data_IF_380769021418
#
_entry.id   IF_380769021418
#
_cell.length_a   1.000
_cell.length_b   1.000
_cell.length_c   1.000
_cell.angle_alpha   90.00
_cell.angle_beta   90.00
_cell.angle_gamma   90.00
#
_symmetry.space_group_name_H-M   'P 1'
#
loop_
_entity.id
_entity.type
_entity.pdbx_description
1 polymer ?
#
# COMPACT_ATOMS: atom_id res chain seq x y z
N UNK A 1 52.09 4.44 8.78
CA UNK A 1 51.67 5.29 8.26
C UNK A 1 51.03 4.83 6.44
N UNK A 2 50.09 4.24 6.34
CA UNK A 2 50.46 2.93 4.92
C UNK A 2 48.80 2.40 4.84
N UNK A 3 47.81 3.34 5.25
CA UNK A 3 46.41 2.77 4.82
C UNK A 3 45.42 4.03 4.62
N UNK A 4 46.03 5.13 4.38
CA UNK A 4 45.04 6.37 4.08
C UNK A 4 44.89 6.63 2.32
N UNK A 5 46.12 5.77 1.24
CA UNK A 5 45.84 5.94 0.27
C UNK A 5 44.81 5.13 -0.52
N UNK A 6 44.95 3.83 0.16
CA UNK A 6 43.71 2.94 -0.35
C UNK A 6 41.94 2.99 0.10
N UNK A 7 41.60 4.31 0.62
CA UNK A 7 40.38 4.39 0.90
C UNK A 7 40.11 5.86 0.02
N UNK A 8 40.91 6.36 -0.44
CA UNK A 8 40.81 7.80 -1.53
C UNK A 8 40.49 6.76 -2.93
N UNK A 9 41.40 6.10 -2.96
CA UNK A 9 40.91 5.11 -4.28
C UNK A 9 39.53 4.20 -4.25
N UNK A 10 39.02 3.66 -3.02
CA UNK A 10 38.34 3.41 -3.09
C UNK A 10 36.83 3.90 -3.51
N UNK A 11 37.09 5.65 -3.00
CA UNK A 11 35.55 6.36 -3.06
C UNK A 11 35.73 6.53 -4.22
N UNK A 12 37.34 6.95 -5.43
CA UNK A 12 37.10 7.24 -6.15
C UNK A 12 36.36 6.53 -7.41
N UNK A 13 36.76 5.42 -6.92
CA UNK A 13 36.33 4.07 -8.21
C UNK A 13 34.92 3.82 -7.37
N UNK A 14 34.39 3.63 -6.82
CA UNK A 14 33.06 3.76 -6.68
C UNK A 14 32.04 5.09 -6.74
N UNK A 15 32.45 6.51 -7.08
CA UNK A 15 32.30 7.58 -7.35
C UNK A 15 32.13 7.36 -9.13
N UNK A 16 33.28 6.67 -9.19
CA UNK A 16 33.05 6.64 -11.15
C UNK A 16 32.48 5.45 -11.52
N UNK A 17 31.99 4.54 -10.72
CA UNK A 17 30.76 4.00 -10.94
C UNK A 17 29.68 3.66 -11.13
N UNK A 18 29.20 4.98 -10.30
CA UNK A 18 27.94 5.43 -9.88
C UNK A 18 27.94 6.58 -10.92
N UNK A 19 28.60 7.26 -11.33
CA UNK A 19 28.73 8.36 -12.68
C UNK A 19 28.47 7.36 -13.94
N UNK A 20 29.42 6.09 -14.21
CA UNK A 20 29.26 5.18 -15.32
C UNK A 20 27.84 4.50 -14.91
N UNK A 21 26.91 4.60 -14.35
CA UNK A 21 25.69 3.82 -14.27
C UNK A 21 24.55 5.24 -14.74
N UNK A 22 24.65 6.00 -13.39
CA UNK A 22 23.83 7.39 -14.11
C UNK A 22 23.73 7.63 -15.84
N UNK A 23 25.43 7.58 -16.45
CA UNK A 23 25.37 7.70 -17.28
C UNK A 23 24.89 6.86 -18.49
N UNK A 24 24.54 5.41 -18.34
CA UNK A 24 24.13 4.68 -18.99
C UNK A 24 22.49 4.20 -18.25
N UNK A 25 22.12 4.66 -18.03
CA UNK A 25 20.85 4.95 -17.80
C UNK A 25 20.04 6.54 -17.82
N UNK A 26 21.10 7.48 -19.00
CA UNK A 26 20.55 8.49 -19.27
C UNK A 26 20.34 8.30 -21.34
N UNK A 27 21.51 7.15 -21.50
CA UNK A 27 22.15 6.97 -23.01
C UNK A 27 21.41 6.10 -23.36
N UNK A 28 20.33 5.55 -23.10
CA UNK A 28 19.47 4.19 -23.94
C UNK A 28 18.00 4.87 -24.64
N UNK A 29 17.63 3.75 -25.77
CA UNK A 29 16.39 4.18 -26.09
C UNK A 29 15.28 3.67 -24.97
N UNK A 30 14.45 4.58 -25.10
CA UNK A 30 13.52 4.28 -23.93
C UNK A 30 14.03 5.27 -22.68
N UNK A 31 14.32 6.66 -22.25
CA UNK A 31 14.57 7.69 -20.95
C UNK A 31 13.40 6.79 -19.93
N UNK A 32 14.18 6.40 -18.72
CA UNK A 32 12.90 6.02 -17.65
C UNK A 32 12.87 7.20 -17.70
N UNK A 33 11.52 8.05 -16.78
CA UNK A 33 11.26 9.60 -16.33
C UNK A 33 12.06 9.63 -15.60
N UNK A 34 12.54 10.89 -15.32
CA UNK A 34 13.56 11.45 -13.65
C UNK A 34 12.49 10.62 -12.57
N UNK A 35 11.74 10.98 -12.34
CA UNK A 35 10.56 10.67 -11.42
C UNK A 35 11.38 8.87 -11.11
N UNK A 36 10.56 8.33 -11.94
CA UNK A 36 11.58 6.50 -11.65
C UNK A 36 12.91 6.44 -11.23
N UNK A 37 13.80 7.00 -11.60
CA UNK A 37 14.91 7.34 -11.30
C UNK A 37 15.49 7.29 -10.07
N UNK A 38 14.25 8.36 -9.65
CA UNK A 38 14.63 8.77 -7.79
C UNK A 38 14.17 7.83 -7.45
N UNK A 39 13.33 7.03 -7.48
CA UNK A 39 12.83 6.20 -6.79
C UNK A 39 13.45 5.04 -6.24
N UNK A 40 14.67 4.55 -7.69
CA UNK A 40 16.05 3.60 -7.82
C UNK A 40 16.78 4.43 -7.35
N UNK A 41 17.41 5.40 -6.91
CA UNK A 41 18.57 6.41 -7.05
C UNK A 41 18.32 6.52 -5.78
N UNK A 42 17.42 6.46 -4.73
CA UNK A 42 17.29 6.61 -3.21
C UNK A 42 17.47 5.31 -2.55
N UNK A 43 17.47 4.63 -3.12
CA UNK A 43 17.87 3.03 -2.33
C UNK A 43 19.44 3.12 -2.58
N UNK A 44 20.13 3.18 -3.41
CA UNK A 44 21.76 2.97 -3.92
C UNK A 44 22.53 3.94 -3.23
N UNK A 45 22.29 5.08 -2.09
CA UNK A 45 23.12 6.12 -1.93
C UNK A 45 23.16 5.78 0.19
N UNK A 46 22.59 4.90 0.41
CA UNK A 46 22.39 4.45 1.85
C UNK A 46 23.95 3.40 1.99
N UNK A 47 24.79 3.75 2.93
CA UNK A 47 25.33 2.64 3.10
C UNK A 47 25.01 1.65 3.94
N UNK A 48 25.15 0.27 3.43
CA UNK A 48 24.72 -0.65 3.91
C UNK A 48 25.29 -1.21 4.90
N UNK A 49 24.46 -1.24 6.17
CA UNK A 49 24.62 -1.28 7.78
C UNK A 49 25.81 -3.10 7.21
N UNK A 50 26.97 -3.21 8.37
CA UNK A 50 27.33 -4.13 7.45
C UNK A 50 27.01 -5.79 8.77
N UNK A 51 26.14 -5.80 8.88
CA UNK A 51 25.00 -6.83 9.29
C UNK A 51 23.42 -6.31 9.13
N UNK A 52 22.65 -6.70 8.45
CA UNK A 52 21.36 -6.28 8.15
C UNK A 52 20.49 -7.24 8.64
N UNK A 53 20.08 -7.31 9.29
CA UNK A 53 18.86 -7.97 10.45
C UNK A 53 18.29 -8.41 9.01
N UNK A 54 17.30 -9.48 8.78
CA UNK A 54 16.44 -10.18 7.64
C UNK A 54 15.27 -9.58 7.78
N UNK A 55 14.59 -8.87 8.83
CA UNK A 55 13.29 -8.23 8.97
C UNK A 55 14.16 -6.73 8.37
N UNK A 56 15.36 -5.87 8.20
CA UNK A 56 15.47 -4.52 7.66
C UNK A 56 15.85 -4.90 6.37
N UNK A 57 16.45 -6.12 5.81
CA UNK A 57 16.35 -6.15 4.82
C UNK A 57 15.28 -6.56 3.79
N UNK A 58 13.98 -6.94 4.32
CA UNK A 58 12.53 -7.29 4.09
C UNK A 58 12.19 -5.30 4.15
N UNK A 59 12.46 -5.09 5.17
CA UNK A 59 11.82 -3.51 5.13
C UNK A 59 12.16 -2.49 4.07
N UNK A 60 13.50 -2.68 3.59
CA UNK A 60 14.04 -1.98 2.64
C UNK A 60 13.62 -2.82 1.33
N UNK A 61 13.66 -3.73 0.75
CA UNK A 61 12.99 -4.15 -0.31
C UNK A 61 11.81 -3.89 -0.84
N UNK A 62 11.20 -4.22 0.53
CA UNK A 62 9.54 -4.14 0.34
C UNK A 62 8.61 -2.70 0.62
N UNK A 63 9.23 -2.03 1.52
CA UNK A 63 8.51 -0.45 1.69
C UNK A 63 10.08 -0.26 2.60
N UNK A 64 10.53 0.82 0.94
CA UNK A 64 11.99 1.85 1.30
C UNK A 64 11.17 2.92 1.93
N UNK A 65 11.91 3.46 3.33
CA UNK A 65 11.23 4.81 3.49
C UNK A 65 9.68 4.44 4.68
N UNK A 66 9.28 3.86 4.28
CA UNK A 66 7.74 3.54 5.45
C UNK A 66 8.15 3.67 6.83
N UNK A 67 7.56 4.61 7.56
CA UNK A 67 7.33 5.06 8.88
C UNK A 67 5.93 4.71 9.24
N UNK A 68 5.63 4.58 10.63
CA UNK A 68 4.37 4.39 11.52
C UNK A 68 4.07 5.81 11.05
N UNK A 69 4.69 6.73 11.05
CA UNK A 69 3.96 8.25 10.75
C UNK A 69 3.38 8.77 9.45
N UNK A 70 3.49 7.31 8.05
CA UNK A 70 2.55 7.63 6.98
C UNK A 70 0.99 6.94 7.50
N UNK A 71 -0.10 7.77 6.57
CA UNK A 71 -1.05 7.43 6.60
C UNK A 71 -1.63 6.39 6.07
N UNK A 72 -0.91 5.51 5.12
CA UNK A 72 -0.50 3.81 4.66
C UNK A 72 -0.48 3.11 5.95
N UNK A 73 0.60 3.76 6.80
CA UNK A 73 0.78 2.91 7.66
C UNK A 73 -0.06 2.28 8.74
N UNK A 74 -0.95 3.78 9.43
CA UNK A 74 -1.76 4.36 10.17
C UNK A 74 -3.37 2.76 9.62
N UNK A 75 -3.77 3.35 8.70
CA UNK A 75 -4.89 2.83 8.18
C UNK A 75 -4.40 1.72 8.28
N UNK A 76 -3.70 0.76 7.30
CA UNK A 76 -3.46 -0.43 7.53
C UNK A 76 -3.27 -1.09 8.70
N UNK A 77 -2.70 -0.23 9.87
CA UNK A 77 -2.70 -1.36 11.09
C UNK A 77 -4.43 -0.96 11.43
N UNK A 78 -4.71 0.02 11.36
CA UNK A 78 -6.52 -0.10 11.46
C UNK A 78 -7.20 -1.16 11.23
N UNK A 79 -6.92 -1.09 10.26
CA UNK A 79 -7.77 -2.55 8.96
C UNK A 79 -7.29 -3.87 10.07
N UNK A 80 -5.83 -4.42 10.05
CA UNK A 80 -5.45 -5.19 10.83
C UNK A 80 -6.24 -5.49 12.14
N UNK A 81 -6.29 -4.50 12.46
CA UNK A 81 -7.07 -4.68 13.91
C UNK A 81 -9.42 -4.75 14.31
N UNK A 82 -9.13 -4.12 12.86
CA UNK A 82 -10.76 -4.17 12.72
C UNK A 82 -10.91 -5.97 12.00
N UNK A 83 -9.99 -6.29 11.75
CA UNK A 83 -9.98 -7.88 11.19
C UNK A 83 -9.55 -8.78 12.21
N UNK A 84 -8.56 -8.20 12.91
CA UNK A 84 -8.64 -9.34 14.62
C UNK A 84 -9.50 -9.36 15.52
N UNK A 85 -10.62 -8.06 15.38
CA UNK A 85 -11.49 -8.06 16.11
C UNK A 85 -12.64 -8.84 15.86
N UNK A 86 -12.93 -8.96 14.07
CA UNK A 86 -13.98 -9.97 13.61
C UNK A 86 -13.20 -11.32 13.73
N UNK A 87 -12.61 -11.51 14.04
CA UNK A 87 -11.84 -12.78 13.55
C UNK A 87 -11.99 -13.14 15.64
N UNK A 88 -12.10 -12.57 16.37
CA UNK A 88 -12.36 -12.51 17.92
C UNK A 88 -13.57 -12.72 18.31
N UNK A 89 -14.47 -11.78 17.58
CA UNK A 89 -15.86 -11.54 17.89
C UNK A 89 -16.53 -13.55 17.59
N UNK A 90 -16.12 -14.30 16.01
CA UNK A 90 -15.93 -15.24 15.46
C UNK A 90 -15.88 -16.36 16.12
N UNK A 91 -14.69 -16.20 17.39
CA UNK A 91 -13.84 -17.25 17.91
C UNK A 91 -14.99 -17.26 19.28
N UNK A 92 -15.33 -16.28 19.81
CA UNK A 92 -16.04 -16.17 21.25
C UNK A 92 -17.41 -16.50 21.28
N UNK A 93 -18.33 -16.01 19.69
CA UNK A 93 -19.30 -16.22 19.73
C UNK A 93 -20.21 -17.40 19.31
N UNK A 94 -20.56 -18.12 20.00
CA UNK A 94 -20.88 -20.06 19.66
C UNK A 94 -21.74 -20.23 18.57
N UNK A 95 -22.26 -19.18 18.20
CA UNK A 95 -23.57 -19.27 17.08
C UNK A 95 -22.43 -19.08 15.27
N UNK A 96 -21.45 -18.48 16.02
CA UNK A 96 -20.93 -17.86 14.04
C UNK A 96 -19.77 -19.16 14.24
N UNK A 97 -19.53 -19.31 12.91
CA UNK A 97 -18.67 -20.09 12.23
C UNK A 97 -17.27 -19.47 11.28
N UNK A 98 -16.11 -19.91 11.48
CA UNK A 98 -15.04 -19.28 9.90
C UNK A 98 -15.76 -19.63 8.64
N UNK A 99 -15.58 -18.75 8.14
CA UNK A 99 -15.85 -18.42 6.92
C UNK A 99 -15.11 -19.65 6.40
N UNK A 100 -15.76 -20.94 5.69
CA UNK A 100 -14.79 -21.62 5.34
C UNK A 100 -14.88 -21.51 3.84
N UNK A 101 -14.88 -20.33 3.31
CA UNK A 101 -14.18 -19.83 1.80
C UNK A 101 -12.69 -20.35 1.75
N UNK A 102 -12.43 -20.17 0.34
CA UNK A 102 -10.97 -19.84 -0.08
C UNK A 102 -10.06 -18.98 0.95
N UNK A 103 -10.83 -17.87 0.99
CA UNK A 103 -10.34 -16.36 2.35
C UNK A 103 -9.22 -16.77 3.73
N UNK A 104 -10.58 -18.11 4.41
CA UNK A 104 -10.46 -18.69 5.60
C UNK A 104 -10.27 -17.05 6.75
N UNK A 105 -11.86 -16.62 7.03
CA UNK A 105 -12.06 -15.73 7.11
C UNK A 105 -13.21 -15.64 8.41
N UNK A 106 -13.44 -14.58 8.97
CA UNK A 106 -13.93 -14.34 10.29
C UNK A 106 -15.64 -14.62 9.20
N UNK A 107 -16.65 -14.92 10.57
CA UNK A 107 -17.94 -14.83 9.94
C UNK A 107 -18.62 -13.55 9.48
N UNK A 108 -19.83 -13.70 8.54
CA UNK A 108 -20.06 -12.95 7.38
C UNK A 108 -20.39 -11.55 8.93
N UNK A 109 -21.83 -12.40 9.29
CA UNK A 109 -22.28 -11.60 10.67
C UNK A 109 -21.33 -10.93 11.36
N UNK A 110 -20.07 -10.64 11.47
CA UNK A 110 -19.38 -9.54 11.82
C UNK A 110 -18.91 -7.98 10.75
N UNK A 111 -19.52 -8.33 9.47
CA UNK A 111 -19.20 -7.10 8.31
C UNK A 111 -20.39 -7.07 7.68
N UNK A 112 -21.39 -7.41 7.83
CA UNK A 112 -22.85 -7.53 7.09
C UNK A 112 -23.60 -5.94 7.44
N UNK A 113 -23.08 -5.49 8.37
CA UNK A 113 -23.49 -3.79 8.83
C UNK A 113 -22.75 -2.97 8.44
N UNK A 114 -22.03 -3.09 7.79
CA UNK A 114 -20.61 -2.56 7.58
C UNK A 114 -20.32 -2.81 5.89
N UNK A 115 -20.88 -4.07 5.18
CA UNK A 115 -20.41 -4.01 4.16
C UNK A 115 -21.24 -3.05 3.07
N UNK A 116 -20.53 -3.29 1.75
CA UNK A 116 -21.56 -2.16 0.82
C UNK A 116 -22.75 -2.89 0.61
N UNK A 117 -23.54 -2.15 0.38
CA UNK A 117 -25.14 -2.94 0.25
C UNK A 117 -26.40 -2.09 -0.87
N UNK A 118 -26.01 -1.85 -1.36
CA UNK A 118 -27.01 -1.03 -2.39
C UNK A 118 -28.11 -0.86 -2.12
N UNK A 119 -29.14 -1.64 -1.99
CA UNK A 119 -30.51 -2.22 -1.49
C UNK A 119 -30.27 -1.34 0.02
N UNK A 120 -29.40 -1.62 1.01
CA UNK A 120 -29.56 -0.92 1.81
C UNK A 120 -29.54 0.96 2.31
N UNK A 121 -28.27 0.86 1.05
CA UNK A 121 -28.24 2.02 0.70
C UNK A 121 -28.94 3.53 0.43
N UNK A 122 -29.63 2.76 -0.55
CA UNK A 122 -30.69 3.22 -1.12
C UNK A 122 -32.31 3.99 -0.59
N UNK A 123 -32.75 2.19 0.50
CA UNK A 123 -34.11 1.93 0.43
C UNK A 123 -33.83 2.50 1.95
N UNK A 124 -33.05 2.62 2.58
CA UNK A 124 -32.76 2.03 4.41
C UNK A 124 -31.96 3.48 4.56
N UNK A 125 -31.59 4.50 4.05
CA UNK A 125 -30.40 5.48 4.10
C UNK A 125 -28.99 5.18 4.49
N UNK A 126 -28.33 3.65 4.56
CA UNK A 126 -27.49 3.63 5.21
C UNK A 126 -26.21 3.92 4.79
N UNK A 127 -25.95 5.05 4.62
CA UNK A 127 -24.91 6.67 3.89
C UNK A 127 -23.50 5.78 4.30
N UNK A 128 -23.16 5.44 5.77
CA UNK A 128 -22.49 4.71 5.92
C UNK A 128 -21.43 3.75 5.33
N UNK A 129 -22.00 2.83 4.48
CA UNK A 129 -21.83 1.82 3.92
C UNK A 129 -21.04 2.17 2.79
N UNK A 130 -20.81 3.40 2.16
CA UNK A 130 -19.92 3.89 0.97
C UNK A 130 -18.65 4.19 1.41
N UNK A 131 -18.26 4.07 3.43
CA UNK A 131 -16.98 4.33 3.60
C UNK A 131 -16.77 2.95 4.66
N UNK A 132 -17.42 2.61 5.24
CA UNK A 132 -16.83 1.21 6.12
C UNK A 132 -16.42 -0.28 5.50
N UNK A 133 -17.04 -0.19 4.35
CA UNK A 133 -16.47 -1.58 3.53
C UNK A 133 -14.65 -1.62 3.87
N UNK A 134 -14.03 -0.26 3.29
CA UNK A 134 -12.61 -0.19 3.20
C UNK A 134 -11.78 -0.72 4.73
N UNK A 135 -12.59 -1.26 5.63
CA UNK A 135 -12.24 -1.96 6.61
C UNK A 135 -12.36 -2.89 7.15
N UNK A 136 -13.36 -3.80 6.43
CA UNK A 136 -13.18 -4.85 6.82
C UNK A 136 -12.65 -5.47 5.70
N UNK A 137 -12.56 -6.74 6.16
CA UNK A 137 -12.44 -8.07 4.77
C UNK A 137 -12.44 -9.27 5.42
N UNK A 138 -12.75 -10.08 4.26
CA UNK A 138 -13.68 -11.73 4.21
C UNK A 138 -12.62 -12.54 4.41
N UNK A 139 -11.46 -12.03 4.51
CA UNK A 139 -10.56 -13.57 4.86
C UNK A 139 -9.04 -13.09 5.20
N UNK A 140 -8.14 -13.86 5.29
CA UNK A 140 -6.61 -13.87 5.41
C UNK A 140 -5.78 -13.51 3.90
N UNK A 141 -6.15 -13.97 3.02
CA UNK A 141 -5.72 -13.78 1.39
C UNK A 141 -5.83 -12.41 0.93
N UNK A 142 -7.63 -12.27 1.49
CA UNK A 142 -8.04 -10.84 0.82
C UNK A 142 -7.23 -9.61 1.42
N UNK A 143 -7.14 -9.59 3.67
CA UNK A 143 -6.57 -8.91 3.97
C UNK A 143 -4.82 -8.25 3.39
N UNK A 144 -4.45 -9.74 3.13
CA UNK A 144 -3.48 -9.78 3.01
C UNK A 144 -2.70 -9.20 1.42
N UNK A 145 -3.07 -9.48 1.01
CA UNK A 145 -3.28 -8.68 -0.89
C UNK A 145 -3.28 -7.16 -0.72
N UNK A 146 -4.23 -6.49 0.15
CA UNK A 146 -4.75 -5.54 0.16
C UNK A 146 -3.75 -4.87 0.87
N UNK A 147 -3.30 -5.30 2.29
CA UNK A 147 -1.94 -4.74 2.73
C UNK A 147 -0.24 -4.70 1.81
N UNK A 148 -0.44 -5.78 1.26
CA UNK A 148 0.65 -5.26 0.19
C UNK A 148 0.90 -4.58 -0.76
N UNK A 149 -0.77 -4.30 -1.27
CA UNK A 149 -0.86 -3.19 -2.61
C UNK A 149 -0.17 -1.96 -1.41
N UNK A 150 -1.00 -1.29 0.31
CA UNK A 150 -1.00 -0.67 0.25
C UNK A 150 0.42 0.19 0.91
N UNK A 151 1.02 -1.32 1.49
CA UNK A 151 2.52 -0.94 2.26
C UNK A 151 3.24 -1.28 1.05
N UNK A 152 3.15 -1.26 -0.11
CA UNK A 152 4.14 -1.09 -1.08
C UNK A 152 4.38 0.05 -2.12
N UNK A 153 3.01 -0.15 -2.62
CA UNK A 153 2.96 1.12 -3.33
C UNK A 153 1.82 2.38 -3.03
N UNK A 154 1.22 2.49 -1.70
CA UNK A 154 0.72 3.05 -0.86
C UNK A 154 2.11 4.24 -0.22
N UNK A 155 2.89 3.57 -0.03
CA UNK A 155 4.35 4.10 0.87
C UNK A 155 5.01 4.88 -0.20
N UNK A 156 5.24 4.37 -1.42
CA UNK A 156 5.60 4.92 -2.51
C UNK A 156 4.59 6.19 -3.19
N UNK A 157 3.98 6.44 -3.09
CA UNK A 157 2.94 7.37 -3.75
C UNK A 157 3.13 8.52 -2.53
N UNK A 158 3.08 8.28 -1.29
CA UNK A 158 2.83 9.58 0.02
C UNK A 158 4.22 9.86 0.06
N UNK A 159 5.22 8.96 -0.18
CA UNK A 159 6.29 10.08 -0.06
C UNK A 159 6.63 11.23 -0.63
N UNK A 160 5.89 10.93 -2.07
CA UNK A 160 5.51 12.44 -3.22
C UNK A 160 4.69 12.64 -2.93
N UNK A 161 3.33 12.74 -2.90
CA UNK A 161 2.41 13.48 -2.04
C UNK A 161 2.36 13.92 -1.26
N UNK A 162 2.52 13.32 -0.08
CA UNK A 162 2.52 13.62 1.22
C UNK A 162 1.22 12.72 2.11
N UNK A 163 1.21 12.85 3.41
CA UNK A 163 0.23 12.18 4.43
C UNK A 163 -1.26 12.96 3.86
N UNK A 164 -1.66 14.47 4.07
CA UNK A 164 -2.63 14.88 3.42
C UNK A 164 -3.59 14.32 2.29
N UNK A 165 -2.80 14.46 1.44
CA UNK A 165 -2.97 14.18 0.06
C UNK A 165 -3.46 12.63 -0.31
N UNK A 166 -2.23 11.89 0.39
CA UNK A 166 -2.31 10.19 0.62
C UNK A 166 -4.02 10.26 0.86
N UNK A 167 -4.27 10.73 2.05
CA UNK A 167 -5.47 10.30 2.92
C UNK A 167 -6.74 10.83 1.71
N UNK A 168 -6.68 12.13 1.41
CA UNK A 168 -7.87 12.29 0.39
C UNK A 168 -7.61 11.43 -0.76
N UNK A 169 -6.94 11.11 -1.29
CA UNK A 169 -6.67 9.59 -2.28
C UNK A 169 -7.54 8.59 -1.71
N UNK A 170 -6.90 8.13 -1.04
CA UNK A 170 -7.60 6.79 -0.49
C UNK A 170 -9.00 7.03 0.11
N UNK A 171 -9.63 8.17 0.82
CA UNK A 171 -10.46 7.79 1.31
C UNK A 171 -11.67 8.58 -0.15
N UNK A 172 -11.42 9.34 -1.06
CA UNK A 172 -12.35 9.31 -1.80
C UNK A 172 -12.15 8.59 -3.43
N UNK A 173 -11.21 7.70 -3.73
CA UNK A 173 -11.11 6.67 -4.22
C UNK A 173 -12.08 5.18 -3.60
N UNK A 174 -11.77 5.01 -2.39
CA UNK A 174 -12.97 4.20 -1.44
C UNK A 174 -14.07 4.57 -1.10
N UNK A 175 -14.37 6.33 -1.32
CA UNK A 175 -15.79 5.95 -1.04
C UNK A 175 -16.83 6.08 -2.45
N UNK A 176 -15.84 6.60 -3.38
CA UNK A 176 -16.27 7.00 -4.77
C UNK A 176 -16.42 5.37 -5.32
N UNK A 177 -15.81 4.64 -5.56
CA UNK A 177 -15.83 3.14 -5.71
C UNK A 177 -16.63 2.31 -5.33
N UNK A 178 -16.77 2.81 -3.80
CA UNK A 178 -18.10 1.77 -3.45
C UNK A 178 -19.13 2.39 -3.87
N UNK A 179 -19.51 3.85 -4.34
CA UNK A 179 -20.67 4.63 -4.78
C UNK A 179 -21.07 4.41 -5.87
N UNK A 180 -19.71 4.12 -6.57
CA UNK A 180 -19.87 3.61 -8.21
C UNK A 180 -20.31 1.71 -8.13
N UNK A 181 -19.38 1.19 -7.37
CA UNK A 181 -20.15 0.00 -7.22
C UNK A 181 -21.64 -0.12 -7.34
N UNK A 182 -21.59 0.35 -5.98
CA UNK A 182 -23.62 0.73 -5.52
C UNK A 182 -24.62 0.52 -7.18
N UNK A 183 -24.09 1.57 -7.55
CA UNK A 183 -24.68 1.89 -9.80
C UNK A 183 -25.20 0.85 -10.09
N UNK A 184 -23.90 -0.56 -10.40
CA UNK A 184 -24.37 -1.40 -10.95
C UNK A 184 -24.14 -2.66 -10.78
N UNK A 185 -24.21 -3.24 -9.13
CA UNK A 185 -24.10 -4.09 -8.45
C UNK A 185 -25.03 -4.48 -7.02
N UNK A 186 -25.96 -4.80 -7.22
CA UNK A 186 -26.28 -5.45 -5.67
C UNK A 186 -25.63 -6.34 -4.90
N UNK A 187 -24.58 -6.83 -5.47
CA UNK A 187 -23.57 -7.95 -4.62
C UNK A 187 -22.97 -6.97 -3.52
N UNK A 188 -23.24 -7.66 -2.04
CA UNK A 188 -21.88 -6.63 -1.13
C UNK A 188 -21.09 -7.14 -0.85
N UNK A 189 -20.27 -6.64 -0.64
CA UNK A 189 -18.92 -6.62 -0.57
C UNK A 189 -18.01 -6.27 0.37
N UNK A 190 -17.22 -6.07 0.86
CA UNK A 190 -16.00 -5.31 1.83
C UNK A 190 -14.57 -5.39 1.22
N UNK A 191 -13.84 -4.78 1.37
CA UNK A 191 -12.60 -4.65 1.42
C UNK A 191 -11.79 -3.12 0.75
N UNK A 192 -10.44 -2.56 1.34
CA UNK A 192 -9.68 -2.03 0.69
C UNK A 192 -9.91 -1.77 -0.77
N UNK A 193 -10.01 -2.83 -1.52
CA UNK A 193 -9.57 -2.78 -2.87
C UNK A 193 -9.96 -1.53 -3.81
N UNK A 194 -11.04 -0.89 -3.72
CA UNK A 194 -11.16 0.53 -4.11
C UNK A 194 -10.85 1.96 -3.64
N UNK A 195 -9.87 1.91 -2.48
CA UNK A 195 -9.39 2.66 -2.38
C UNK A 195 -7.39 2.53 -2.67
N UNK A 196 -7.36 1.11 -2.70
CA UNK A 196 -6.15 0.60 -3.70
C UNK A 196 -6.19 1.17 -5.01
N UNK A 197 -7.33 0.87 -6.25
CA UNK A 197 -7.25 1.57 -6.81
C UNK A 197 -7.13 2.63 -6.84
N UNK A 198 -7.36 3.73 -6.38
CA UNK A 198 -6.97 5.31 -6.09
C UNK A 198 -5.51 5.14 -6.23
N UNK A 199 -4.75 4.43 -5.16
CA UNK A 199 -3.23 4.13 -5.44
C UNK A 199 -2.45 4.16 -6.43
N UNK A 200 -3.50 3.15 -7.34
CA UNK A 200 -2.62 3.00 -8.10
C UNK A 200 -2.97 3.72 -9.49
N UNK A 201 -4.38 5.01 -9.69
CA UNK A 201 -4.79 5.43 -10.30
C UNK A 201 -3.68 6.78 -10.06
N UNK A 202 -3.04 6.86 -8.80
CA UNK A 202 -2.37 8.18 -8.62
C UNK A 202 -1.34 8.39 -8.71
N UNK A 203 -0.62 6.53 -8.64
CA UNK A 203 1.16 6.56 -9.24
C UNK A 203 1.05 6.81 -10.33
N UNK A 204 0.12 5.84 -11.59
CA UNK A 204 0.11 6.71 -13.13
C UNK A 204 0.09 8.03 -13.51
N UNK A 205 -1.15 8.36 -12.06
CA UNK A 205 -0.86 9.80 -13.06
C UNK A 205 -0.01 10.56 -12.24
N UNK A 206 1.27 10.36 -11.60
CA UNK A 206 2.86 10.78 -11.35
C UNK A 206 3.19 10.47 -12.56
N UNK A 207 3.45 8.79 -13.12
CA UNK A 207 4.23 8.70 -14.19
C UNK A 207 3.97 9.36 -15.12
N UNK A 208 2.40 9.77 -15.33
CA UNK A 208 2.13 10.53 -16.91
C UNK A 208 2.58 12.60 -16.51
N UNK A 209 2.38 12.87 -15.18
CA UNK A 209 2.30 13.93 -15.17
C UNK A 209 4.23 14.43 -15.17
N UNK A 210 5.02 13.21 -15.01
CA UNK A 210 6.89 13.38 -14.84
C UNK A 210 7.13 12.85 -15.51
N UNK A 211 6.54 13.01 -16.77
CA UNK A 211 7.25 11.81 -18.19
C UNK A 211 6.70 12.84 -19.34
N UNK A 212 8.92 13.00 -19.19
CA UNK A 212 9.52 14.03 -19.89
C UNK A 212 10.82 13.34 -20.53
#
# INVERSE_FOLDING_TARGET
MSNIHGLGDYRAANNNQQNRAQQNMNDGPGQIPDFLKSMFVNQGNRPLPRKETFMQMLHFTFCPGLTIKYFIAIISIVEVLVFLSCLTVTFVNPSYSLNSNIFLGPASQCYTWFDKNAYDEKYNYQVWRFLTPIFFHVGFSHIISNMLTQLIFGSLLEQWIGFKHMAAVYFVSGIGGNLFSSMFTDAPSVGASTADLGIYAGMLAMIFVNWN
#
